data_IF_802888874234
#
_entry.id   IF_802888874234
#
_cell.length_a   1.000
_cell.length_b   1.000
_cell.length_c   1.000
_cell.angle_alpha   90.00
_cell.angle_beta   90.00
_cell.angle_gamma   90.00
#
_symmetry.space_group_name_H-M   'P 1'
#
loop_
_entity.id
_entity.type
_entity.pdbx_description
1 polymer ?
#
# COMPACT_ATOMS: atom_id res chain seq x y z
N UNK A 1 19.50 6.76 -5.45
CA UNK A 1 18.54 6.01 -6.63
C UNK A 1 17.81 4.72 -6.82
N UNK A 2 16.81 4.06 -5.66
CA UNK A 2 16.04 3.11 -5.85
C UNK A 2 15.17 2.88 -7.28
N UNK A 3 16.48 1.94 -8.18
CA UNK A 3 15.42 1.84 -9.22
C UNK A 3 14.33 0.58 -8.68
N UNK A 4 12.87 1.32 -9.37
CA UNK A 4 11.59 0.37 -9.11
C UNK A 4 11.67 -1.12 -9.73
N UNK A 5 12.26 -2.02 -8.79
CA UNK A 5 12.10 -3.48 -9.00
C UNK A 5 10.90 -3.74 -10.14
N UNK A 6 11.27 -3.46 -11.17
CA UNK A 6 10.00 -4.13 -12.49
C UNK A 6 9.44 -5.51 -12.18
N UNK A 7 8.60 -5.62 -11.85
CA UNK A 7 8.22 -7.14 -11.56
C UNK A 7 7.45 -7.92 -12.40
N UNK A 8 8.54 -8.75 -13.15
CA UNK A 8 8.17 -9.68 -13.66
C UNK A 8 8.07 -11.23 -13.90
N UNK A 9 5.94 -11.65 -14.15
CA UNK A 9 5.61 -12.44 -14.61
C UNK A 9 5.60 -13.30 -15.15
N UNK A 10 5.90 -14.16 -15.34
CA UNK A 10 5.42 -15.14 -16.57
C UNK A 10 3.92 -15.48 -16.10
N UNK A 11 3.17 -16.18 -17.01
CA UNK A 11 2.26 -16.86 -16.98
C UNK A 11 2.15 -17.84 -18.04
N UNK A 12 2.96 -17.95 -18.67
CA UNK A 12 3.56 -19.45 -19.80
C UNK A 12 4.84 -19.71 -20.34
N UNK A 13 5.52 -20.58 -19.13
CA UNK A 13 6.97 -20.61 -19.04
C UNK A 13 7.69 -20.71 -20.40
N UNK A 14 7.36 -21.80 -21.31
CA UNK A 14 7.76 -22.40 -22.10
C UNK A 14 7.77 -20.86 -23.17
N UNK A 15 7.53 -19.72 -23.37
CA UNK A 15 8.03 -18.39 -23.57
C UNK A 15 9.24 -17.48 -23.26
N UNK A 16 9.42 -18.28 -22.10
CA UNK A 16 10.90 -17.76 -20.95
C UNK A 16 11.93 -17.91 -21.55
N UNK A 17 13.02 -17.05 -21.94
CA UNK A 17 13.92 -16.54 -22.60
C UNK A 17 14.20 -16.60 -24.45
N UNK A 18 12.68 -16.71 -24.67
CA UNK A 18 12.20 -16.14 -26.14
C UNK A 18 11.29 -14.98 -26.16
N UNK A 19 11.39 -13.87 -25.22
CA UNK A 19 10.93 -12.44 -25.48
C UNK A 19 10.59 -11.97 -26.70
N UNK A 20 11.70 -12.07 -27.68
CA UNK A 20 11.32 -11.49 -28.84
C UNK A 20 10.24 -12.42 -29.72
N UNK A 21 9.59 -13.19 -29.45
CA UNK A 21 8.35 -13.91 -29.77
C UNK A 21 7.59 -13.62 -29.49
N UNK A 22 6.94 -12.50 -28.10
CA UNK A 22 6.20 -11.74 -27.37
C UNK A 22 6.02 -10.46 -28.04
N UNK A 23 4.63 -9.90 -27.93
CA UNK A 23 4.15 -8.58 -28.37
C UNK A 23 3.73 -8.12 -27.33
N UNK A 24 3.89 -6.54 -27.18
CA UNK A 24 3.03 -5.72 -26.31
C UNK A 24 1.88 -5.91 -26.65
N UNK A 25 0.92 -5.93 -26.29
CA UNK A 25 -0.53 -5.26 -26.75
C UNK A 25 -0.85 -4.60 -27.59
N UNK A 26 -0.18 -3.14 -26.93
CA UNK A 26 0.14 -1.92 -27.48
C UNK A 26 0.73 -1.85 -29.43
N UNK A 27 2.26 -2.56 -29.02
CA UNK A 27 2.52 -2.71 -30.24
C UNK A 27 1.48 -3.98 -31.70
N UNK A 28 0.97 -4.52 -30.63
CA UNK A 28 0.32 -6.07 -31.52
C UNK A 28 -0.88 -4.74 -32.31
N UNK A 29 -1.81 -4.06 -31.88
CA UNK A 29 -2.73 -3.09 -32.38
C UNK A 29 -1.87 -2.59 -33.85
N UNK A 30 -0.70 -2.45 -33.94
CA UNK A 30 -0.05 -1.56 -34.93
C UNK A 30 -0.16 -2.61 -35.82
N UNK A 31 0.74 -3.86 -35.43
CA UNK A 31 1.12 -4.66 -36.56
C UNK A 31 -0.04 -5.33 -37.47
N UNK A 32 -1.43 -5.01 -37.18
CA UNK A 32 -2.75 -5.51 -37.60
C UNK A 32 -3.63 -4.30 -37.95
N UNK A 33 -3.01 -3.18 -38.07
CA UNK A 33 -3.31 -1.54 -38.91
C UNK A 33 -4.66 -1.44 -37.80
N UNK A 34 -4.87 -1.83 -36.12
CA UNK A 34 -6.16 -1.58 -35.35
C UNK A 34 -5.72 -0.92 -33.95
N UNK A 35 -7.08 -0.31 -33.73
CA UNK A 35 -6.62 0.77 -32.51
C UNK A 35 -6.27 -0.38 -31.16
N UNK A 36 -5.79 0.52 -30.29
CA UNK A 36 -5.58 -0.26 -29.22
C UNK A 36 -6.40 -0.51 -28.29
N UNK A 37 -7.51 0.28 -28.49
CA UNK A 37 -9.04 -0.10 -27.85
C UNK A 37 -9.84 -1.40 -28.21
N UNK A 38 -9.18 -1.25 -29.99
CA UNK A 38 -10.09 -2.41 -30.44
C UNK A 38 -9.54 -3.99 -29.96
N UNK A 39 -7.96 -4.19 -29.85
CA UNK A 39 -7.57 -5.50 -29.27
C UNK A 39 -7.80 -5.15 -27.66
N UNK A 40 -7.89 -4.58 -26.99
CA UNK A 40 -8.65 -4.76 -25.88
C UNK A 40 -9.94 -5.39 -25.48
N UNK A 41 -11.21 -5.02 -26.59
CA UNK A 41 -11.93 -5.36 -26.98
C UNK A 41 -11.88 -6.97 -27.07
N UNK A 42 -11.32 -7.32 -28.05
CA UNK A 42 -11.23 -8.52 -28.76
C UNK A 42 -10.59 -9.04 -27.33
N UNK A 43 -9.54 -9.05 -26.50
CA UNK A 43 -9.01 -9.85 -25.11
C UNK A 43 -10.27 -10.11 -24.60
N UNK A 44 -11.62 -9.29 -24.14
CA UNK A 44 -12.56 -8.49 -23.79
C UNK A 44 -13.48 -9.83 -23.77
N UNK A 45 -14.40 -10.06 -25.23
CA UNK A 45 -14.96 -10.82 -25.86
C UNK A 45 -14.79 -11.72 -26.60
N UNK A 46 -13.67 -12.27 -26.68
CA UNK A 46 -13.56 -13.64 -27.67
C UNK A 46 -12.52 -14.35 -26.85
N UNK A 47 -13.12 -15.49 -26.45
CA UNK A 47 -12.61 -16.99 -25.55
C UNK A 47 -11.24 -17.61 -25.96
N UNK A 48 -11.50 -16.85 -27.36
CA UNK A 48 -10.39 -17.80 -28.48
C UNK A 48 -8.79 -16.39 -28.40
N UNK A 49 -9.03 -15.56 -27.72
CA UNK A 49 -8.09 -14.82 -27.67
C UNK A 49 -6.32 -15.17 -27.26
N UNK A 50 -5.89 -14.72 -27.94
CA UNK A 50 -4.52 -15.51 -27.22
C UNK A 50 -3.80 -15.04 -25.85
N UNK A 51 -3.52 -16.33 -25.35
CA UNK A 51 -3.38 -16.26 -23.83
C UNK A 51 -2.45 -15.31 -23.49
N UNK A 52 -2.26 -14.55 -22.49
CA UNK A 52 -1.28 -13.71 -22.03
C UNK A 52 -0.37 -14.50 -21.62
N UNK A 53 1.24 -14.35 -21.99
CA UNK A 53 2.78 -14.92 -21.44
C UNK A 53 3.56 -14.39 -20.68
N UNK A 54 3.48 -13.12 -20.79
CA UNK A 54 3.82 -12.16 -19.81
C UNK A 54 3.42 -10.86 -19.41
N UNK A 55 3.85 -10.59 -17.66
CA UNK A 55 3.23 -9.38 -17.28
C UNK A 55 4.55 -8.51 -17.02
N UNK A 56 4.35 -7.03 -17.39
CA UNK A 56 5.53 -7.08 -16.64
C UNK A 56 4.99 -5.13 -15.65
N UNK A 57 6.02 -5.20 -14.48
CA UNK A 57 5.17 -3.96 -13.97
C UNK A 57 4.09 -4.01 -12.79
N UNK A 58 3.86 -3.32 -11.85
CA UNK A 58 3.37 -3.13 -10.73
C UNK A 58 1.79 -2.70 -10.82
N UNK A 59 0.93 -3.58 -10.14
CA UNK A 59 -0.37 -3.04 -10.22
C UNK A 59 -1.79 -3.26 -11.53
N UNK A 60 -2.31 -2.51 -11.99
CA UNK A 60 -3.62 -2.12 -12.63
C UNK A 60 -2.41 -1.39 -14.33
N UNK A 61 -1.33 -0.97 -13.77
CA UNK A 61 -0.31 -0.60 -14.99
C UNK A 61 0.44 -1.42 -15.84
N UNK A 62 0.05 -3.08 -15.26
CA UNK A 62 1.24 -4.13 -16.15
C UNK A 62 0.89 -3.78 -17.46
N UNK A 63 2.11 -3.94 -18.19
CA UNK A 63 1.96 -4.15 -19.43
C UNK A 63 1.93 -5.85 -19.89
N UNK A 64 0.91 -6.17 -20.81
CA UNK A 64 0.72 -6.89 -21.22
C UNK A 64 1.24 -7.76 -22.17
N UNK A 65 1.85 -8.99 -22.71
CA UNK A 65 2.48 -9.84 -23.35
C UNK A 65 2.17 -11.08 -24.04
N UNK A 66 1.68 -10.94 -24.87
CA UNK A 66 0.80 -12.03 -25.97
C UNK A 66 2.11 -12.73 -27.47
N UNK A 67 1.64 -14.24 -27.16
CA UNK A 67 2.71 -14.33 -28.23
C UNK A 67 2.53 -14.47 -29.75
N UNK A 68 3.43 -13.46 -30.53
CA UNK A 68 3.08 -12.23 -31.61
C UNK A 68 2.45 -13.74 -32.70
N UNK A 69 2.88 -14.96 -32.86
CA UNK A 69 2.11 -15.33 -33.75
C UNK A 69 0.74 -16.03 -33.62
N UNK A 70 0.28 -16.54 -32.34
CA UNK A 70 -0.92 -16.49 -31.95
C UNK A 70 -1.91 -15.71 -32.32
N UNK A 71 -1.04 -14.65 -31.81
CA UNK A 71 -2.29 -12.64 -31.87
C UNK A 71 -2.16 -12.86 -33.90
N UNK A 72 -1.49 -12.75 -34.65
CA UNK A 72 -1.64 -12.57 -35.84
C UNK A 72 -2.24 -13.73 -36.41
N UNK A 73 -2.62 -14.61 -36.03
CA UNK A 73 -3.22 -16.05 -36.42
C UNK A 73 -4.94 -15.25 -36.01
N UNK A 74 -5.24 -15.38 -34.87
CA UNK A 74 -6.10 -14.95 -34.19
C UNK A 74 -6.41 -13.39 -35.11
N UNK A 75 -5.58 -12.58 -35.55
CA UNK A 75 -6.08 -11.26 -36.30
C UNK A 75 -6.43 -11.00 -37.45
N UNK A 76 -5.86 -12.27 -38.39
CA UNK A 76 -6.25 -12.84 -39.50
C UNK A 76 -7.26 -13.06 -39.30
N UNK A 77 -8.21 -14.17 -38.71
CA UNK A 77 -9.53 -14.57 -38.53
C UNK A 77 -10.13 -13.46 -38.16
N UNK A 78 -9.88 -12.79 -37.33
CA UNK A 78 -11.02 -11.82 -36.79
C UNK A 78 -11.32 -10.20 -37.90
N UNK A 79 -10.00 -10.01 -38.93
CA UNK A 79 -10.00 -9.23 -39.90
C UNK A 79 -10.90 -9.70 -41.51
N UNK A 80 -10.58 -11.11 -41.60
CA UNK A 80 -11.30 -11.40 -42.37
C UNK A 80 -12.64 -11.99 -42.38
N UNK A 81 -13.83 -11.88 -40.93
CA UNK A 81 -14.83 -11.72 -40.93
C UNK A 81 -15.21 -10.73 -41.46
N UNK A 82 -16.23 -10.73 -42.09
CA UNK A 82 -16.99 -10.04 -42.68
C UNK A 82 -18.14 -9.25 -41.23
N UNK A 83 -17.99 -7.96 -41.42
CA UNK A 83 -18.09 -6.89 -40.44
C UNK A 83 -19.99 -7.36 -40.37
N UNK A 84 -20.25 -8.17 -39.78
CA UNK A 84 -21.31 -8.68 -39.60
C UNK A 84 -22.61 -8.02 -39.67
N UNK A 85 -23.79 -7.60 -40.29
CA UNK A 85 -24.46 -6.42 -40.14
C UNK A 85 -24.60 -5.74 -38.83
N UNK A 86 -24.70 -3.75 -38.76
CA UNK A 86 -24.59 -3.06 -37.87
C UNK A 86 -25.62 -3.72 -37.13
N UNK A 87 -24.97 -3.79 -35.98
CA UNK A 87 -26.22 -4.32 -35.04
C UNK A 87 -26.81 -2.80 -34.56
N UNK A 88 -28.60 -3.36 -34.60
CA UNK A 88 -29.56 -2.15 -34.40
C UNK A 88 -29.09 -1.80 -33.19
N UNK A 89 -28.90 -0.26 -33.54
CA UNK A 89 -28.50 0.59 -31.84
C UNK A 89 -29.62 0.54 -31.17
N UNK A 90 -29.49 -0.17 -29.89
CA UNK A 90 -30.64 -0.50 -29.14
C UNK A 90 -31.37 1.11 -28.61
N UNK A 91 -32.77 1.36 -28.17
CA UNK A 91 -33.13 2.45 -27.81
C UNK A 91 -31.83 3.73 -26.79
N UNK A 92 -31.98 4.74 -27.53
CA UNK A 92 -30.95 5.80 -26.55
C UNK A 92 -31.94 6.07 -25.64
N UNK A 93 -31.48 5.67 -24.21
CA UNK A 93 -31.58 6.85 -23.36
C UNK A 93 -31.36 8.12 -23.07
N UNK A 94 -32.51 8.82 -23.51
CA UNK A 94 -32.13 10.30 -23.18
C UNK A 94 -30.89 11.17 -22.23
N UNK A 95 -30.11 11.31 -22.31
CA UNK A 95 -29.13 11.85 -22.12
C UNK A 95 -29.74 12.94 -20.71
N UNK A 96 -30.52 13.28 -21.07
CA UNK A 96 -30.88 14.24 -19.07
C UNK A 96 -31.18 12.84 -17.98
N UNK A 97 -31.81 11.73 -18.80
CA UNK A 97 -31.97 10.72 -17.68
C UNK A 97 -30.63 10.07 -17.01
N UNK A 98 -29.75 9.81 -18.39
CA UNK A 98 -28.30 9.18 -18.19
C UNK A 98 -27.54 10.41 -16.69
N UNK A 99 -27.72 12.05 -17.29
CA UNK A 99 -27.08 12.75 -16.03
C UNK A 99 -27.65 12.69 -15.01
N UNK A 100 -29.07 12.51 -14.57
CA UNK A 100 -29.71 12.83 -13.23
C UNK A 100 -29.23 11.59 -12.58
N UNK A 101 -29.45 10.40 -13.37
CA UNK A 101 -28.69 9.21 -12.36
C UNK A 101 -27.26 8.99 -12.43
N UNK A 102 -26.46 9.98 -12.94
CA UNK A 102 -24.73 10.04 -12.74
C UNK A 102 -24.83 11.53 -11.29
N UNK A 103 -25.51 12.27 -11.60
CA UNK A 103 -25.72 13.34 -10.37
C UNK A 103 -26.29 12.34 -9.09
N UNK A 104 -26.97 11.38 -9.30
CA UNK A 104 -28.14 11.07 -7.82
C UNK A 104 -26.82 10.15 -7.37
N UNK A 105 -25.79 9.32 -8.27
CA UNK A 105 -24.72 8.98 -7.83
C UNK A 105 -23.59 9.66 -7.29
N UNK A 106 -23.40 10.62 -7.71
CA UNK A 106 -21.92 11.90 -6.97
C UNK A 106 -22.51 12.14 -5.79
N UNK A 107 -23.82 12.36 -5.57
CA UNK A 107 -24.48 13.09 -4.24
C UNK A 107 -24.42 12.01 -3.12
N UNK A 108 -24.81 10.42 -4.00
CA UNK A 108 -24.84 9.38 -2.61
C UNK A 108 -23.15 9.23 -2.45
N UNK A 109 -22.27 9.35 -3.28
CA UNK A 109 -20.62 9.07 -2.96
C UNK A 109 -20.26 10.28 -2.34
N UNK A 110 -21.04 11.67 -2.65
CA UNK A 110 -20.12 12.88 -1.48
C UNK A 110 -20.70 12.58 0.10
N UNK A 111 -22.18 12.31 0.30
CA UNK A 111 -22.80 12.28 1.84
C UNK A 111 -21.59 10.62 2.21
N UNK A 112 -21.86 9.53 1.66
CA UNK A 112 -20.87 8.37 2.13
C UNK A 112 -19.55 8.92 2.31
N UNK A 113 -18.80 10.14 2.00
CA UNK A 113 -17.74 10.20 2.03
C UNK A 113 -17.34 11.05 3.05
N UNK A 114 -18.71 12.21 3.18
CA UNK A 114 -18.61 12.96 3.59
C UNK A 114 -18.67 12.36 5.52
N UNK A 115 -19.82 11.21 5.35
CA UNK A 115 -19.82 10.31 6.89
C UNK A 115 -18.32 9.90 7.24
N UNK A 116 -17.41 9.47 6.42
CA UNK A 116 -16.35 8.50 6.57
C UNK A 116 -15.41 9.56 7.47
N UNK A 117 -15.16 10.59 6.20
CA UNK A 117 -14.08 11.65 7.67
C UNK A 117 -14.58 12.21 8.55
N UNK A 118 -16.23 12.43 9.02
CA UNK A 118 -16.86 12.43 10.16
C UNK A 118 -16.33 11.57 11.47
N UNK A 119 -16.57 10.06 10.53
CA UNK A 119 -16.14 9.17 11.49
C UNK A 119 -14.62 9.09 11.98
N UNK A 120 -13.68 9.12 11.10
CA UNK A 120 -12.27 9.44 10.81
C UNK A 120 -11.65 10.68 12.04
N UNK A 121 -12.69 11.66 11.91
CA UNK A 121 -12.08 12.80 12.52
C UNK A 121 -12.05 12.25 13.82
N UNK A 122 -13.67 11.57 14.42
CA UNK A 122 -13.51 11.40 16.12
C UNK A 122 -12.63 10.51 16.46
N UNK A 123 -12.40 8.92 16.36
CA UNK A 123 -11.43 8.38 15.85
C UNK A 123 -9.69 8.92 16.07
N UNK A 124 -9.70 10.10 15.17
CA UNK A 124 -8.16 10.61 15.24
C UNK A 124 -8.08 11.53 16.67
N UNK A 125 -9.08 12.24 17.02
CA UNK A 125 -9.35 12.86 18.18
C UNK A 125 -9.35 12.32 19.82
N UNK A 126 -9.91 10.78 19.42
CA UNK A 126 -9.81 9.98 20.47
C UNK A 126 -8.35 8.94 20.90
N UNK A 127 -7.78 9.07 19.46
CA UNK A 127 -6.59 8.30 19.15
C UNK A 127 -5.35 9.24 19.89
N UNK A 128 -5.79 10.38 19.65
CA UNK A 128 -4.85 11.58 20.40
C UNK A 128 -4.82 11.81 21.92
N UNK A 129 -6.38 11.86 22.16
CA UNK A 129 -6.51 11.96 23.86
C UNK A 129 -5.92 10.79 24.25
N UNK A 130 -6.32 9.19 23.78
CA UNK A 130 -5.13 8.64 24.61
C UNK A 130 -3.41 8.42 24.45
N UNK A 131 -3.10 9.31 23.32
CA UNK A 131 -1.66 9.34 23.19
C UNK A 131 -1.16 10.16 24.37
N UNK A 132 -2.05 11.76 24.41
CA UNK A 132 -1.79 12.26 25.72
C UNK A 132 -2.13 11.96 27.29
N UNK A 133 -2.79 11.03 27.14
CA UNK A 133 -2.40 10.15 28.79
C UNK A 133 -1.85 9.61 28.99
N UNK A 134 -1.63 8.62 27.83
CA UNK A 134 0.10 8.19 27.90
C UNK A 134 1.03 8.50 28.00
N UNK A 135 1.58 9.49 27.67
CA UNK A 135 2.51 10.21 27.63
C UNK A 135 2.66 10.97 29.27
N UNK A 136 1.73 11.20 29.54
CA UNK A 136 1.64 11.67 31.24
C UNK A 136 1.66 11.09 32.01
N UNK A 137 1.07 9.77 32.09
CA UNK A 137 1.23 8.61 32.86
C UNK A 137 3.10 8.67 32.68
N UNK A 138 3.42 7.91 31.70
CA UNK A 138 4.96 7.51 30.63
C UNK A 138 6.02 8.63 31.84
N UNK A 139 5.73 9.92 31.81
CA UNK A 139 6.18 11.19 32.35
C UNK A 139 6.42 10.96 34.12
N UNK A 140 5.04 10.73 34.40
CA UNK A 140 4.83 10.30 36.37
C UNK A 140 5.73 8.94 36.60
N UNK A 141 5.61 8.32 35.63
CA UNK A 141 6.01 6.81 36.63
C UNK A 141 7.87 6.78 36.14
N UNK A 142 8.22 7.79 35.08
CA UNK A 142 10.17 8.57 35.12
C UNK A 142 10.10 9.12 36.58
N UNK A 143 9.53 10.33 36.84
CA UNK A 143 9.56 11.02 37.79
C UNK A 143 9.51 10.18 38.95
N UNK A 144 8.59 8.98 39.41
CA UNK A 144 8.62 8.32 40.42
C UNK A 144 9.67 7.82 40.68
N UNK A 145 9.84 6.85 38.96
CA UNK A 145 11.22 5.84 39.52
C UNK A 145 12.90 6.31 39.63
N UNK A 146 12.56 7.91 39.27
CA UNK A 146 13.89 8.75 39.59
C UNK A 146 13.93 9.14 40.97
N UNK A 147 12.97 9.58 41.34
CA UNK A 147 12.66 9.52 43.17
C UNK A 147 13.04 8.35 44.22
N UNK A 148 12.43 7.00 43.68
CA UNK A 148 13.27 6.00 43.86
C UNK A 148 14.53 5.65 44.18
N UNK A 149 14.74 5.72 42.70
CA UNK A 149 16.66 5.66 42.69
C UNK A 149 17.28 6.24 43.50
N UNK A 150 16.83 7.48 43.63
CA UNK A 150 17.75 8.63 44.25
C UNK A 150 17.72 8.36 45.83
N UNK A 151 16.26 8.19 46.37
CA UNK A 151 16.03 7.65 47.84
C UNK A 151 17.08 6.48 48.16
N UNK A 152 17.25 5.72 47.26
CA UNK A 152 18.16 4.11 47.29
C UNK A 152 19.48 4.09 47.51
N UNK A 153 19.88 5.23 46.94
CA UNK A 153 21.24 5.89 46.55
C UNK A 153 21.09 6.67 47.56
N UNK A 154 20.15 7.78 48.58
CA UNK A 154 21.05 8.25 49.66
C UNK A 154 20.84 6.96 50.78
N UNK A 155 20.31 6.11 50.70
CA UNK A 155 20.46 4.64 52.04
C UNK A 155 21.69 4.01 51.94
N UNK A 156 22.12 4.19 50.92
CA UNK A 156 23.01 3.33 50.84
C UNK A 156 24.19 4.22 50.93
N UNK A 157 24.32 5.89 50.84
CA UNK A 157 25.68 6.35 51.19
C UNK A 157 25.47 6.50 52.70
N UNK A 158 24.13 6.57 53.35
CA UNK A 158 24.20 6.69 54.87
C UNK A 158 24.24 4.73 55.84
N UNK A 159 24.18 3.98 55.14
CA UNK A 159 24.79 3.00 55.28
C UNK A 159 26.27 2.83 55.43
N UNK A 160 26.93 2.84 54.28
CA UNK A 160 28.26 3.13 54.44
C UNK A 160 29.01 4.39 54.93
N UNK A 161 28.28 5.59 55.03
CA UNK A 161 29.26 5.91 56.26
C UNK A 161 28.88 6.01 57.42
N UNK A 162 27.89 4.85 58.26
CA UNK A 162 27.71 3.98 59.26
C UNK A 162 28.90 2.81 59.39
N UNK A 163 29.45 2.64 58.12
CA UNK A 163 30.26 1.44 58.64
C UNK A 163 31.47 1.85 58.44
N UNK A 164 31.87 3.37 58.46
CA UNK A 164 33.17 4.21 58.53
C UNK A 164 34.00 4.10 59.35
N UNK A 165 32.63 4.22 60.37
CA UNK A 165 33.57 4.60 62.04
C UNK A 165 32.65 3.75 63.18
N UNK A 166 33.52 3.00 63.54
CA UNK A 166 33.72 2.19 64.72
C UNK A 166 35.02 2.11 65.04
N UNK A 167 35.42 3.41 66.15
CA UNK A 167 36.58 3.23 66.87
C UNK A 167 37.95 4.41 66.43
N UNK A 168 37.22 5.67 66.65
CA UNK A 168 38.12 6.94 66.90
C UNK A 168 38.24 6.93 68.35
N UNK A 169 38.36 5.80 69.48
CA UNK A 169 38.64 6.32 70.57
C UNK A 169 39.53 7.04 70.90
N UNK A 170 39.57 8.39 71.27
CA UNK A 170 40.78 9.35 72.04
C UNK A 170 41.07 8.27 73.71
N UNK A 171 41.29 7.55 73.54
CA UNK A 171 41.81 6.66 75.40
C UNK A 171 43.27 7.53 74.97
N UNK A 172 44.22 8.53 75.24
CA UNK A 172 45.40 8.94 75.41
C UNK A 172 45.81 9.68 76.47
N UNK A 173 45.87 9.96 77.60
CA UNK A 173 46.23 10.28 78.76
C UNK A 173 47.92 11.15 78.89
N UNK A 174 48.35 12.14 79.14
CA UNK A 174 49.44 12.40 80.02
C UNK A 174 49.04 14.23 80.55
N UNK A 175 48.56 13.79 81.12
CA UNK A 175 49.39 14.42 83.16
C UNK A 175 50.42 15.50 82.70
N UNK A 176 49.60 16.95 83.85
CA UNK A 176 50.96 17.84 84.00
C UNK A 176 49.99 18.65 84.81
N UNK A 177 50.93 18.71 85.95
CA UNK A 177 50.89 19.24 87.68
C UNK A 177 50.91 18.12 88.47
#
# INVERSE_FOLDING_TARGET
MTTPATSVVWLRPEFQGRENELVHLAGAAALVGVTRSTVSNWAKRHANFPKIALLMGIGAGRAKYVPRNEFLDFARVQLNKELGAARKTGSHRPAAVIRSEQIAHHERQITRLTELEKRQAKTLADTRRALRKHRARLAQARQRLETEIAAVRTLEQADVAADIDPTASPDGRVAAG
#
